data_IF_114125166136
#
_entry.id   IF_114125166136
#
_cell.length_a   1.000
_cell.length_b   1.000
_cell.length_c   1.000
_cell.angle_alpha   90.00
_cell.angle_beta   90.00
_cell.angle_gamma   90.00
#
_symmetry.space_group_name_H-M   'P 1'
#
loop_
_entity.id
_entity.type
_entity.pdbx_description
1 polymer ?
#
# COMPACT_ATOMS: atom_id res chain seq x y z
N UNK A 1 -21.24 15.28 -5.24
CA UNK A 1 -21.45 14.06 -6.18
C UNK A 1 -19.88 13.14 -5.94
N UNK A 2 -20.64 11.72 -5.22
CA UNK A 2 -21.49 11.32 -4.51
C UNK A 2 -20.72 10.86 -2.99
N UNK A 3 -21.72 11.31 -2.06
CA UNK A 3 -21.34 10.71 -0.69
C UNK A 3 -21.86 9.09 -0.53
N UNK A 4 -21.62 8.35 -0.90
CA UNK A 4 -22.06 6.75 -1.09
C UNK A 4 -20.56 6.02 -0.41
N UNK A 5 -19.77 6.42 0.56
CA UNK A 5 -19.10 5.18 0.91
C UNK A 5 -19.36 5.42 2.47
N UNK A 6 -20.76 4.26 2.48
CA UNK A 6 -21.61 4.11 3.74
C UNK A 6 -20.29 3.58 4.85
N UNK A 7 -20.28 3.64 6.37
CA UNK A 7 -20.10 3.49 7.02
C UNK A 7 -20.06 1.99 8.03
N UNK A 8 -20.61 1.02 6.44
CA UNK A 8 -20.79 -0.51 6.89
C UNK A 8 -19.64 -1.33 7.05
N UNK A 9 -18.99 -1.06 5.86
CA UNK A 9 -17.53 -1.93 5.47
C UNK A 9 -16.20 -2.20 6.46
N UNK A 10 -16.94 -2.95 7.50
CA UNK A 10 -15.33 -3.25 8.55
C UNK A 10 -13.98 -4.02 7.71
N UNK A 11 -12.84 -3.71 8.04
CA UNK A 11 -11.56 -3.99 7.87
C UNK A 11 -11.72 -5.84 7.41
N UNK A 12 -11.38 -6.45 6.51
CA UNK A 12 -11.80 -7.88 6.31
C UNK A 12 -10.79 -8.43 6.97
N UNK A 13 -10.95 -9.67 7.55
CA UNK A 13 -10.01 -10.56 8.41
C UNK A 13 -9.14 -11.40 7.05
N UNK A 14 -7.98 -11.73 7.49
CA UNK A 14 -7.50 -12.61 6.43
C UNK A 14 -7.84 -13.93 5.60
N UNK A 15 -8.62 -14.50 6.31
CA UNK A 15 -9.57 -15.71 5.85
C UNK A 15 -10.57 -15.00 4.94
N UNK A 16 -11.05 -13.55 5.14
CA UNK A 16 -12.20 -13.20 4.54
C UNK A 16 -11.33 -12.93 3.21
N UNK A 17 -9.87 -12.10 2.98
CA UNK A 17 -9.25 -11.99 2.09
C UNK A 17 -8.86 -12.66 1.09
N UNK A 18 -8.97 -14.14 1.75
CA UNK A 18 -8.36 -15.49 0.91
C UNK A 18 -9.53 -16.00 0.13
N UNK A 19 -11.38 -15.96 0.89
CA UNK A 19 -12.38 -16.15 -0.02
C UNK A 19 -12.62 -15.02 -0.65
N UNK A 20 -12.44 -13.96 -0.87
CA UNK A 20 -12.68 -13.21 -1.86
C UNK A 20 -11.23 -13.56 -3.47
N UNK A 21 -10.45 -13.60 -2.94
CA UNK A 21 -9.58 -13.88 -4.05
C UNK A 21 -9.54 -15.61 -4.50
N UNK A 22 -10.32 -15.83 -3.91
CA UNK A 22 -10.80 -17.96 -4.75
C UNK A 22 -12.17 -17.85 -5.05
N UNK A 23 -12.69 -16.57 -4.67
CA UNK A 23 -14.72 -16.23 -5.33
C UNK A 23 -14.36 -16.00 -6.67
N UNK A 24 -12.97 -14.56 -7.10
CA UNK A 24 -13.07 -13.95 -8.19
C UNK A 24 -12.10 -15.43 -9.16
N UNK A 25 -11.66 -15.90 -8.75
CA UNK A 25 -10.97 -17.47 -9.25
C UNK A 25 -9.24 -16.89 -9.58
N UNK A 26 -9.19 -15.72 -8.52
CA UNK A 26 -7.24 -15.29 -8.66
C UNK A 26 -6.65 -16.43 -7.92
N UNK A 27 -7.22 -16.93 -7.64
CA UNK A 27 -6.37 -18.08 -6.71
C UNK A 27 -7.28 -19.55 -6.60
N UNK A 28 -6.41 -20.62 -6.67
CA UNK A 28 -7.20 -21.75 -6.14
C UNK A 28 -7.63 -22.40 -4.79
N UNK A 29 -8.78 -23.13 -4.81
CA UNK A 29 -9.21 -23.23 -3.33
C UNK A 29 -8.20 -23.75 -2.46
N UNK A 30 -7.20 -24.06 -2.79
CA UNK A 30 -6.26 -24.53 -1.78
C UNK A 30 -5.63 -23.02 -1.11
N UNK A 31 -6.06 -22.31 -1.70
CA UNK A 31 -5.97 -21.00 -0.83
C UNK A 31 -5.82 -20.29 0.59
N UNK A 32 -7.36 -21.12 0.75
CA UNK A 32 -8.38 -20.48 1.74
C UNK A 32 -7.51 -21.27 3.11
N UNK A 33 -6.96 -20.70 4.06
CA UNK A 33 -6.45 -21.36 5.03
C UNK A 33 -5.13 -21.24 5.40
N UNK A 34 -4.66 -21.20 4.29
CA UNK A 34 -3.13 -21.19 3.65
C UNK A 34 -2.56 -20.03 4.28
N UNK A 35 -0.81 -20.08 5.00
CA UNK A 35 -0.14 -18.86 4.98
C UNK A 35 0.38 -18.25 3.62
N UNK A 36 0.46 -18.55 2.47
CA UNK A 36 0.46 -17.81 1.65
C UNK A 36 0.63 -16.36 1.46
N UNK A 37 1.80 -15.77 0.65
CA UNK A 37 1.72 -14.32 0.74
C UNK A 37 1.30 -13.84 -0.34
N UNK A 38 0.54 -12.28 -0.63
CA UNK A 38 -0.29 -12.05 -1.44
C UNK A 38 0.30 -11.04 -1.93
N UNK A 39 0.52 -10.15 -2.74
CA UNK A 39 1.20 -8.88 -3.31
C UNK A 39 0.11 -7.45 -3.80
N UNK A 40 1.03 -6.67 -4.63
CA UNK A 40 0.22 -5.93 -4.77
C UNK A 40 -1.44 -6.02 -5.33
N UNK A 41 -1.21 -6.81 -6.38
CA UNK A 41 -1.83 -7.25 -8.02
C UNK A 41 -3.30 -7.69 -6.48
N UNK A 42 -3.01 -8.90 -5.99
CA UNK A 42 -4.20 -9.40 -5.38
C UNK A 42 -4.69 -8.51 -3.93
N UNK A 43 -3.93 -7.39 -3.64
CA UNK A 43 -4.87 -6.15 -2.71
C UNK A 43 -5.26 -5.50 -3.79
N UNK A 44 -5.23 -5.25 -4.75
CA UNK A 44 -5.84 -3.89 -5.72
C UNK A 44 -7.37 -4.95 -6.06
N UNK A 45 -7.58 -6.07 -6.15
CA UNK A 45 -8.28 -6.99 -6.49
C UNK A 45 -9.30 -7.22 -5.09
N UNK A 46 -8.82 -7.71 -4.36
CA UNK A 46 -9.85 -7.10 -3.20
C UNK A 46 -10.30 -5.97 -2.55
N UNK A 47 -9.43 -5.06 -2.70
CA UNK A 47 -10.25 -3.53 -2.91
C UNK A 47 -11.28 -3.31 -3.63
N UNK A 48 -10.89 -3.63 -4.83
CA UNK A 48 -11.78 -3.61 -5.70
C UNK A 48 -13.34 -4.09 -5.70
N UNK A 49 -13.41 -5.58 -5.02
CA UNK A 49 -14.52 -6.94 -5.26
C UNK A 49 -14.87 -6.09 -4.06
N UNK A 50 -14.02 -5.40 -3.19
CA UNK A 50 -14.95 -5.63 -1.48
C UNK A 50 -15.70 -4.53 -1.20
N UNK A 51 -15.14 -3.37 -1.85
CA UNK A 51 -15.03 -1.94 -1.31
C UNK A 51 -15.49 -1.20 -2.73
N UNK A 52 -15.77 -1.69 -4.43
CA UNK A 52 -15.92 -1.01 -5.28
C UNK A 52 -14.82 0.06 -5.37
N UNK A 53 -13.65 0.11 -5.01
CA UNK A 53 -12.78 1.34 -5.10
C UNK A 53 -11.62 0.34 -6.24
N UNK A 54 -12.15 1.48 -7.26
CA UNK A 54 -10.55 1.00 -8.28
C UNK A 54 -9.41 1.26 -7.88
N UNK A 55 -8.67 0.89 -8.12
CA UNK A 55 -7.23 0.44 -8.33
C UNK A 55 -6.19 0.82 -9.48
N UNK A 56 -5.23 1.46 -9.25
CA UNK A 56 -4.20 1.75 -10.27
C UNK A 56 -2.40 1.10 -9.77
N UNK A 57 -2.23 0.22 -10.39
CA UNK A 57 -1.20 -0.70 -10.52
C UNK A 57 0.13 -0.26 -11.49
N UNK A 58 1.07 0.71 -10.46
CA UNK A 58 2.84 0.64 -10.72
C UNK A 58 3.56 -0.16 -10.79
N UNK A 59 4.25 -1.11 -11.71
CA UNK A 59 5.23 -1.60 -11.47
C UNK A 59 6.58 -0.98 -11.64
N UNK A 60 7.86 -0.98 -11.21
CA UNK A 60 8.75 -0.35 -11.32
C UNK A 60 9.90 -1.70 -11.26
N UNK A 61 10.72 -1.61 -12.31
CA UNK A 61 11.57 -2.93 -12.54
C UNK A 61 12.63 -3.01 -11.79
N UNK A 62 13.16 -1.67 -11.52
CA UNK A 62 14.43 -1.19 -10.29
C UNK A 62 14.21 -0.41 -9.62
N UNK A 63 14.35 -0.63 -8.37
CA UNK A 63 14.75 0.74 -7.30
C UNK A 63 14.74 2.01 -8.02
N UNK A 64 16.13 2.01 -8.58
CA UNK A 64 16.40 3.52 -8.59
C UNK A 64 15.32 4.42 -9.92
N UNK A 65 14.31 3.80 -10.73
CA UNK A 65 13.07 3.99 -11.32
C UNK A 65 12.03 4.51 -10.43
N UNK A 66 12.22 4.56 -9.36
CA UNK A 66 11.00 5.28 -8.29
C UNK A 66 10.97 5.96 -8.67
N UNK A 67 12.44 7.20 -8.86
CA UNK A 67 12.46 8.25 -9.55
C UNK A 67 11.52 8.94 -11.08
N UNK A 68 11.37 7.94 -10.80
CA UNK A 68 10.30 8.61 -12.58
C UNK A 68 8.90 8.45 -11.70
N UNK A 69 8.39 7.71 -10.82
CA UNK A 69 7.18 7.75 -10.47
C UNK A 69 6.97 8.97 -9.37
N UNK A 70 7.59 9.52 -8.69
CA UNK A 70 7.70 10.50 -8.22
C UNK A 70 6.50 11.42 -8.07
N UNK A 71 6.37 12.06 -9.87
CA UNK A 71 5.06 12.98 -10.34
C UNK A 71 3.70 12.31 -10.44
N UNK A 72 4.05 10.93 -10.67
CA UNK A 72 2.64 10.16 -10.17
C UNK A 72 2.36 10.15 -9.05
N UNK A 73 2.64 9.45 -8.20
CA UNK A 73 2.72 9.77 -6.63
C UNK A 73 2.25 11.41 -5.95
N UNK A 74 2.67 11.95 -6.53
CA UNK A 74 2.49 13.54 -5.85
C UNK A 74 0.83 13.88 -6.68
N UNK A 75 0.68 13.71 -7.77
CA UNK A 75 -0.61 14.08 -8.38
C UNK A 75 -1.55 12.53 -7.63
N UNK A 76 -1.19 11.40 -7.12
CA UNK A 76 -2.12 10.26 -6.53
C UNK A 76 -2.71 11.31 -5.11
N UNK A 77 -0.82 11.71 -4.20
CA UNK A 77 -1.73 12.24 -3.20
C UNK A 77 -2.73 13.33 -2.77
N UNK A 78 -2.25 14.54 -4.18
CA UNK A 78 -2.85 15.60 -3.88
C UNK A 78 -4.90 15.19 -4.91
N UNK A 79 -4.82 14.19 -5.37
CA UNK A 79 -5.70 14.15 -5.99
C UNK A 79 -7.08 13.45 -5.27
N UNK A 80 -6.52 12.09 -4.44
CA UNK A 80 -6.76 10.98 -3.84
C UNK A 80 -6.38 11.05 -2.71
N UNK A 81 -5.23 11.24 -2.20
CA UNK A 81 -4.54 11.20 -0.67
C UNK A 81 -4.66 9.60 -0.15
N UNK A 82 -5.04 8.83 -0.96
CA UNK A 82 -5.56 7.46 -0.21
C UNK A 82 -4.03 6.94 0.16
N UNK A 83 -3.98 5.68 0.86
CA UNK A 83 -2.69 5.30 1.05
C UNK A 83 -2.17 4.12 0.42
N UNK A 84 -1.11 3.85 -0.30
CA UNK A 84 -0.44 3.64 -1.20
C UNK A 84 0.15 2.41 -1.13
N UNK A 85 -0.45 0.78 -0.86
CA UNK A 85 0.53 -0.55 -0.52
C UNK A 85 1.74 -0.44 -1.74
N UNK A 86 3.07 -0.76 -1.10
CA UNK A 86 4.13 -1.13 -2.03
C UNK A 86 4.50 -2.25 -1.53
N UNK A 87 4.87 -3.09 -2.33
CA UNK A 87 5.36 -4.50 -2.47
C UNK A 87 6.83 -4.70 -3.33
N UNK A 88 7.72 -5.29 -2.66
CA UNK A 88 8.95 -5.72 -2.77
C UNK A 88 9.15 -6.96 -2.82
N UNK A 89 9.94 -7.20 -3.85
CA UNK A 89 10.44 -8.78 -4.39
C UNK A 89 11.61 -9.00 -2.99
N UNK A 90 12.52 -8.47 -2.90
CA UNK A 90 14.16 -9.09 -2.39
C UNK A 90 13.82 -8.18 -0.92
N UNK A 91 13.12 -7.37 -0.71
CA UNK A 91 12.59 -6.91 0.88
C UNK A 91 11.83 -7.83 1.52
N UNK A 92 10.86 -8.66 0.71
CA UNK A 92 10.23 -9.35 1.32
C UNK A 92 9.03 -9.00 2.24
N UNK A 93 9.07 -7.43 2.27
CA UNK A 93 8.25 -6.65 2.79
C UNK A 93 7.35 -5.76 2.22
N UNK A 94 6.13 -6.19 2.59
CA UNK A 94 5.13 -4.59 1.74
C UNK A 94 5.43 -3.92 3.41
N UNK A 95 4.95 -2.35 2.46
CA UNK A 95 5.24 -1.37 3.25
C UNK A 95 3.55 -0.33 2.76
N UNK A 96 3.57 0.73 3.55
CA UNK A 96 2.19 1.29 3.44
C UNK A 96 3.15 2.33 3.24
N UNK A 97 2.50 2.91 2.12
CA UNK A 97 2.82 4.37 1.65
C UNK A 97 1.95 5.44 1.80
N UNK A 98 2.31 6.24 2.84
CA UNK A 98 1.33 7.69 2.89
C UNK A 98 1.79 8.74 2.93
N UNK A 99 2.30 8.97 2.08
CA UNK A 99 2.92 10.38 1.96
C UNK A 99 4.29 10.44 0.67
N UNK A 100 4.58 11.80 0.27
CA UNK A 100 5.59 11.88 -0.79
C UNK A 100 5.94 13.24 -0.42
N UNK A 101 7.21 13.39 -0.39
CA UNK A 101 8.39 14.64 -0.09
C UNK A 101 9.42 14.68 -0.67
N UNK A 102 9.33 16.24 -1.05
CA UNK A 102 10.51 16.69 -2.57
C UNK A 102 10.75 17.98 -2.11
N UNK A 103 12.42 17.73 -1.77
CA UNK A 103 13.24 19.19 -1.14
C UNK A 103 14.55 18.68 -2.13
N UNK A 104 14.34 20.39 -2.80
CA UNK A 104 15.51 20.61 -3.88
C UNK A 104 15.56 19.43 -4.79
N UNK A 105 14.73 18.59 -5.11
CA UNK A 105 14.88 17.48 -6.32
C UNK A 105 15.11 16.29 -5.55
N UNK A 106 15.07 15.84 -4.62
CA UNK A 106 15.44 14.77 -3.51
C UNK A 106 13.79 14.41 -2.82
N UNK A 107 13.21 13.35 -3.42
CA UNK A 107 12.20 12.53 -3.07
C UNK A 107 12.47 11.53 -1.68
N UNK A 108 11.58 11.86 -0.94
CA UNK A 108 10.88 10.75 0.17
C UNK A 108 9.88 10.04 0.05
N UNK A 109 9.63 8.97 0.94
CA UNK A 109 8.38 8.43 0.87
C UNK A 109 8.10 8.41 2.07
N UNK A 110 6.85 8.57 2.99
CA UNK A 110 6.45 7.95 3.92
C UNK A 110 5.92 6.99 4.32
N UNK A 111 6.99 6.22 4.69
CA UNK A 111 6.81 4.51 4.89
C UNK A 111 6.43 4.03 5.88
N UNK A 112 5.32 3.16 5.94
CA UNK A 112 4.50 2.72 7.46
C UNK A 112 4.85 0.91 7.05
N UNK A 113 5.65 0.58 8.04
CA UNK A 113 5.99 -1.05 7.81
C UNK A 113 5.19 -1.93 8.94
N UNK A 114 4.65 -2.56 8.08
CA UNK A 114 3.48 -3.26 8.88
C UNK A 114 4.09 -4.73 10.06
N UNK A 115 4.96 -4.96 9.38
CA UNK A 115 5.99 -5.82 10.30
C UNK A 115 5.89 -6.16 11.92
N UNK A 116 5.17 -4.32 12.52
CA UNK A 116 5.61 -4.06 13.84
C UNK A 116 4.33 -5.40 14.45
N UNK A 117 5.51 -6.35 15.98
CA UNK A 117 5.11 -7.06 16.14
C UNK A 117 4.99 -6.65 17.88
N UNK A 118 4.09 -6.02 18.25
CA UNK A 118 4.10 -5.50 19.95
C UNK A 118 3.08 -4.44 20.32
N UNK A 119 3.27 -4.46 21.72
CA UNK A 119 1.74 -3.64 22.33
C UNK A 119 1.93 -2.42 22.16
N UNK A 120 3.45 -1.43 21.97
CA UNK A 120 2.92 -0.21 22.26
C UNK A 120 2.57 0.82 20.93
N UNK A 121 1.56 1.32 20.83
CA UNK A 121 1.01 2.11 19.92
C UNK A 121 1.55 3.41 19.77
N UNK A 122 2.15 3.98 20.58
CA UNK A 122 2.35 5.40 20.98
C UNK A 122 2.89 5.67 19.16
N UNK A 123 2.62 7.05 19.06
CA UNK A 123 2.98 7.66 17.98
C UNK A 123 4.63 8.15 17.98
N UNK A 124 4.76 8.23 19.24
CA UNK A 124 6.63 8.54 19.06
C UNK A 124 7.30 7.50 19.34
N UNK A 125 6.89 6.05 19.88
CA UNK A 125 7.54 5.32 19.58
C UNK A 125 7.36 4.78 18.46
N UNK A 126 6.62 4.25 17.87
CA UNK A 126 6.54 4.31 16.15
C UNK A 126 7.34 5.06 15.69
N UNK A 127 7.51 6.00 15.50
CA UNK A 127 8.18 7.03 14.81
C UNK A 127 9.97 6.96 15.52
N UNK A 128 10.01 6.88 16.43
CA UNK A 128 11.64 6.44 17.46
C UNK A 128 12.34 5.40 16.62
N UNK A 129 11.60 4.14 16.50
CA UNK A 129 11.76 2.78 16.15
C UNK A 129 12.11 2.60 14.74
N UNK A 130 11.52 3.80 13.97
CA UNK A 130 11.52 3.65 12.29
C UNK A 130 10.41 2.66 11.62
N UNK A 131 9.37 2.51 12.72
CA UNK A 131 7.79 1.66 11.94
C UNK A 131 7.08 2.62 10.94
N UNK A 132 7.78 4.04 11.69
CA UNK A 132 6.82 5.32 10.73
C UNK A 132 8.04 6.01 10.53
N UNK A 133 8.35 6.29 8.97
CA UNK A 133 9.68 7.12 8.97
C UNK A 133 9.61 7.89 7.82
N UNK A 134 10.10 8.90 6.79
CA UNK A 134 10.51 9.38 5.99
C UNK A 134 11.51 8.59 5.22
N UNK A 135 11.67 7.89 4.25
CA UNK A 135 12.56 6.82 3.65
C UNK A 135 13.13 7.44 2.08
N UNK A 136 14.00 8.06 2.00
CA UNK A 136 14.84 8.85 0.99
C UNK A 136 14.61 7.46 -0.48
N UNK A 137 14.51 8.03 -1.56
CA UNK A 137 14.34 7.19 -2.75
C UNK A 137 16.22 6.07 -3.04
N UNK A 138 16.68 6.86 -2.40
CA UNK A 138 18.15 6.41 -2.49
C UNK A 138 17.93 4.88 -1.75
N UNK A 139 17.54 4.77 -0.87
CA UNK A 139 17.46 4.06 0.02
C UNK A 139 16.45 3.16 -0.07
N UNK A 140 16.24 3.00 -0.89
CA UNK A 140 15.08 1.70 -1.28
C UNK A 140 16.26 0.87 -2.32
N UNK A 141 16.14 -0.70 -2.71
CA UNK A 141 17.02 -1.51 -3.18
C UNK A 141 17.26 -1.41 -4.37
N UNK A 142 17.87 -0.41 -5.23
CA UNK A 142 18.33 -0.37 -6.59
C UNK A 142 17.27 -1.72 -7.57
N UNK A 143 18.62 -2.79 -6.96
CA UNK A 143 18.31 -4.31 -7.69
C UNK A 143 16.91 -4.62 -7.70
N UNK A 144 16.33 -4.23 -6.65
CA UNK A 144 14.10 -4.70 -6.20
C UNK A 144 13.56 -4.10 -7.54
N UNK A 145 12.68 -5.11 -7.99
CA UNK A 145 11.44 -4.25 -8.26
C UNK A 145 10.81 -4.03 -6.97
N UNK A 146 9.47 -3.13 -7.59
CA UNK A 146 8.52 -2.31 -6.49
C UNK A 146 7.22 -2.33 -7.56
N UNK A 147 5.73 -3.12 -6.63
CA UNK A 147 4.63 -2.62 -7.24
C UNK A 147 4.34 -2.05 -6.62
N UNK A 148 3.02 -1.02 -6.48
CA UNK A 148 2.08 0.02 -5.79
C UNK A 148 1.04 0.23 -6.40
N UNK A 149 0.18 -0.31 -5.33
CA UNK A 149 -1.14 -0.73 -5.52
C UNK A 149 -1.59 0.86 -5.20
N UNK A 150 -2.45 1.67 -5.85
CA UNK A 150 -2.70 3.00 -5.51
C UNK A 150 -4.51 3.41 -5.96
N UNK A 151 -5.46 3.22 -5.00
CA UNK A 151 -6.31 2.70 -4.51
C UNK A 151 -7.35 4.58 -4.86
N UNK A 152 -7.72 4.57 -6.13
CA UNK A 152 -8.49 5.52 -6.39
C UNK A 152 -9.66 6.12 -5.91
N UNK A 153 -9.45 6.37 -4.38
CA UNK A 153 -10.62 6.96 -3.68
C UNK A 153 -10.08 8.22 -2.86
N UNK A 154 -10.62 9.41 -2.83
CA UNK A 154 -10.48 10.56 -1.82
C UNK A 154 -10.77 10.04 -0.44
N UNK A 155 -9.42 10.40 0.18
CA UNK A 155 -9.30 10.23 1.94
C UNK A 155 -10.00 11.30 2.60
N UNK A 156 -11.24 10.86 3.21
CA UNK A 156 -11.55 11.68 3.69
C UNK A 156 -10.89 12.34 4.60
N UNK A 157 -10.89 13.90 4.84
CA UNK A 157 -10.54 14.48 5.76
C UNK A 157 -10.86 14.46 7.28
N UNK A 158 -10.24 13.43 7.70
CA UNK A 158 -10.34 13.78 9.36
C UNK A 158 -10.60 15.61 9.56
N UNK A 159 -11.56 15.65 10.26
CA UNK A 159 -12.26 17.23 10.61
C UNK A 159 -11.82 17.48 12.24
#
# INVERSE_FOLDING_TARGET
MNENYSDKQSVPSIPKIQETLVQINDKPKSFLNSKQWIGSFEACLVIDTYYDVPCKIIHVNKGDELSYIVDTLMDHFKKFGSPVMMGGDIDCSSKGIMGIQVVDGDASLLVVDPHYVGKEESKEFLQRKGWVKWQPLKDFISSSFYNLCLPQIKSIKAS
#
